data_IF_028819677697
#
_entry.id   IF_028819677697
#
_cell.length_a   1.000
_cell.length_b   1.000
_cell.length_c   1.000
_cell.angle_alpha   90.00
_cell.angle_beta   90.00
_cell.angle_gamma   90.00
#
_symmetry.space_group_name_H-M   'P 1'
#
loop_
_entity.id
_entity.type
_entity.pdbx_description
1 polymer ?
#
# COMPACT_ATOMS: atom_id res chain seq x y z
N UNK A 1 -20.19 -18.96 -47.30
CA UNK A 1 -20.69 -17.87 -46.22
C UNK A 1 -20.13 -17.97 -45.17
N UNK A 2 -19.79 -19.85 -44.61
CA UNK A 2 -20.09 -19.51 -43.28
C UNK A 2 -18.44 -19.63 -42.75
N UNK A 3 -17.32 -19.64 -43.33
CA UNK A 3 -15.90 -19.64 -43.43
C UNK A 3 -15.73 -17.78 -42.92
N UNK A 4 -16.41 -16.69 -43.63
CA UNK A 4 -16.28 -15.23 -43.49
C UNK A 4 -16.74 -15.16 -42.09
N UNK A 5 -17.62 -15.40 -41.41
CA UNK A 5 -18.13 -15.55 -40.31
C UNK A 5 -17.18 -15.96 -38.78
N UNK A 6 -16.06 -16.72 -39.08
CA UNK A 6 -15.05 -17.55 -38.16
C UNK A 6 -14.23 -16.73 -38.34
N UNK A 7 -13.64 -15.78 -39.37
CA UNK A 7 -12.39 -14.83 -39.20
C UNK A 7 -12.78 -13.86 -38.96
N UNK A 8 -14.07 -13.04 -38.48
CA UNK A 8 -14.72 -11.69 -37.80
C UNK A 8 -14.14 -11.96 -36.72
N UNK A 9 -14.87 -13.56 -36.08
CA UNK A 9 -15.31 -13.28 -34.37
C UNK A 9 -13.63 -13.58 -34.13
N UNK A 10 -12.50 -14.77 -34.62
CA UNK A 10 -11.30 -14.64 -34.10
C UNK A 10 -10.22 -13.36 -34.49
N UNK A 11 -10.38 -12.54 -35.44
CA UNK A 11 -9.80 -11.16 -35.06
C UNK A 11 -10.39 -10.01 -34.06
N UNK A 12 -12.01 -10.48 -34.05
CA UNK A 12 -12.59 -9.20 -32.86
C UNK A 12 -12.34 -9.73 -31.37
N UNK A 13 -12.02 -10.94 -31.41
CA UNK A 13 -11.67 -11.78 -29.73
C UNK A 13 -9.93 -11.14 -29.59
N UNK A 14 -8.94 -11.26 -30.84
CA UNK A 14 -7.69 -11.00 -30.78
C UNK A 14 -7.56 -9.80 -30.29
N UNK A 15 -8.11 -8.63 -31.26
CA UNK A 15 -8.19 -7.23 -31.07
C UNK A 15 -8.82 -6.67 -29.78
N UNK A 16 -9.65 -7.43 -28.91
CA UNK A 16 -10.20 -7.37 -27.76
C UNK A 16 -8.77 -7.51 -26.43
N UNK A 17 -8.12 -8.95 -26.70
CA UNK A 17 -7.25 -9.47 -25.96
C UNK A 17 -6.04 -8.17 -26.24
N UNK A 18 -5.73 -7.98 -27.40
CA UNK A 18 -4.21 -6.71 -27.25
C UNK A 18 -5.27 -5.07 -27.16
N UNK A 19 -6.05 -5.15 -26.99
CA UNK A 19 -6.10 -3.83 -26.52
C UNK A 19 -6.96 -3.58 -25.42
N UNK A 20 -7.09 -4.40 -24.21
CA UNK A 20 -6.78 -4.35 -22.62
C UNK A 20 -5.01 -4.41 -22.48
N UNK A 21 -4.44 -3.08 -22.32
CA UNK A 21 -3.36 -2.72 -21.29
C UNK A 21 -3.67 -3.58 -20.12
N UNK A 22 -3.35 -4.17 -19.06
CA UNK A 22 -3.68 -4.68 -17.92
C UNK A 22 -3.65 -3.48 -17.07
N UNK A 23 -4.96 -3.12 -16.70
CA UNK A 23 -5.01 -2.43 -15.74
C UNK A 23 -4.09 -2.69 -14.41
N UNK A 24 -2.92 -2.02 -13.94
CA UNK A 24 -2.20 -2.65 -12.36
C UNK A 24 -3.04 -2.19 -11.34
N UNK A 25 -3.13 -3.85 -10.91
CA UNK A 25 -4.06 -4.06 -9.92
C UNK A 25 -3.58 -3.06 -8.71
N UNK A 26 -4.18 -2.64 -7.68
CA UNK A 26 -4.17 -1.84 -6.41
C UNK A 26 -3.26 -2.99 -5.69
N UNK A 27 -2.43 -2.41 -4.97
CA UNK A 27 -1.14 -3.07 -3.87
C UNK A 27 -1.28 -2.82 -3.03
N UNK A 28 -2.30 -3.77 -2.46
CA UNK A 28 -2.44 -3.15 -0.33
C UNK A 28 -1.74 -4.34 0.59
N UNK A 29 -1.30 -3.41 1.62
CA UNK A 29 -0.49 -4.49 2.43
C UNK A 29 -1.18 -3.97 3.79
N UNK A 30 -1.85 -5.02 4.54
CA UNK A 30 -2.48 -4.92 6.41
C UNK A 30 -2.10 -5.60 7.21
N UNK A 31 -1.53 -4.94 8.15
CA UNK A 31 -1.15 -5.57 9.61
C UNK A 31 -2.09 -5.63 10.54
N UNK A 32 -2.78 -6.74 11.18
CA UNK A 32 -4.02 -6.96 11.84
C UNK A 32 -3.57 -6.14 13.15
N UNK A 33 -1.80 -6.47 13.77
CA UNK A 33 -1.69 -5.68 15.01
C UNK A 33 0.07 -5.28 14.05
N UNK A 34 0.50 -4.39 15.23
CA UNK A 34 1.38 -3.52 14.84
C UNK A 34 2.68 -3.65 16.15
N UNK A 35 1.96 -4.51 17.14
CA UNK A 35 2.85 -4.92 18.58
C UNK A 35 2.39 -3.59 19.43
N UNK A 36 1.21 -2.85 18.77
CA UNK A 36 1.20 -1.85 20.16
C UNK A 36 -0.45 -1.63 20.54
N UNK A 37 -1.12 -2.62 19.82
CA UNK A 37 -2.74 -3.28 19.36
C UNK A 37 -3.53 -2.23 18.40
N UNK A 38 -2.83 -1.24 17.76
CA UNK A 38 -3.26 -0.74 16.71
C UNK A 38 -3.33 -2.01 15.46
N UNK A 39 -4.20 -1.48 14.72
CA UNK A 39 -3.89 -1.97 13.01
C UNK A 39 -3.31 -1.03 12.00
N UNK A 40 -3.07 -1.57 10.93
CA UNK A 40 -2.85 -0.71 9.82
C UNK A 40 -3.34 -1.26 8.15
N UNK A 41 -3.79 -0.47 7.39
CA UNK A 41 -3.52 -0.75 6.16
C UNK A 41 -2.67 0.12 5.61
N UNK A 42 -1.99 0.19 4.43
CA UNK A 42 -1.31 0.87 3.10
C UNK A 42 -1.88 0.31 1.86
N UNK A 43 -2.57 1.10 1.12
CA UNK A 43 -2.93 1.09 -0.26
C UNK A 43 -2.22 2.08 -1.07
N UNK A 44 -2.10 1.30 -2.43
CA UNK A 44 -1.11 1.97 -3.16
C UNK A 44 -1.92 2.09 -4.39
N UNK A 45 -3.12 3.17 -5.00
CA UNK A 45 -4.17 2.90 -6.04
C UNK A 45 -3.62 4.00 -7.40
N UNK A 46 -3.37 3.56 -8.87
CA UNK A 46 -3.41 4.46 -9.67
C UNK A 46 -2.03 4.67 -9.95
N UNK A 47 -0.99 3.72 -9.71
CA UNK A 47 0.12 4.71 -9.81
C UNK A 47 0.83 4.04 -11.13
N UNK A 48 0.89 5.07 -12.21
CA UNK A 48 1.19 4.99 -13.70
C UNK A 48 1.22 6.19 -14.49
N UNK A 49 2.55 7.21 -14.94
CA UNK A 49 2.57 7.87 -15.40
C UNK A 49 1.87 9.05 -15.47
N UNK A 50 0.46 9.43 -14.46
CA UNK A 50 -0.01 10.34 -14.49
C UNK A 50 -0.43 10.85 -13.06
N UNK A 51 -0.72 9.93 -12.37
CA UNK A 51 -1.03 9.78 -10.98
C UNK A 51 -0.63 9.12 -9.84
N UNK A 52 -0.31 8.79 -8.99
CA UNK A 52 -0.68 7.66 -7.78
C UNK A 52 -1.02 8.46 -6.90
N UNK A 53 -2.14 7.41 -5.94
CA UNK A 53 -2.83 7.40 -4.61
C UNK A 53 -2.59 6.42 -3.57
N UNK A 54 -1.93 6.70 -2.54
CA UNK A 54 -1.34 6.28 -1.16
C UNK A 54 -2.37 6.50 -0.49
N UNK A 55 -2.90 5.76 0.35
CA UNK A 55 -3.71 5.75 1.45
C UNK A 55 -3.12 5.07 2.67
N UNK A 56 -2.63 5.61 3.95
CA UNK A 56 -2.79 4.70 5.02
C UNK A 56 -3.48 5.03 6.24
N UNK A 57 -4.03 3.59 6.16
CA UNK A 57 -4.83 3.85 7.40
C UNK A 57 -5.02 3.24 8.83
N UNK A 58 -4.95 3.57 9.87
CA UNK A 58 -4.00 3.49 11.43
C UNK A 58 -5.61 3.34 11.78
N UNK A 59 -5.97 2.05 12.89
CA UNK A 59 -6.99 1.92 13.69
C UNK A 59 -6.15 1.44 14.68
N UNK A 60 -6.60 2.52 16.02
CA UNK A 60 -6.06 2.77 17.30
C UNK A 60 -7.29 2.76 18.08
N UNK A 61 -8.29 1.73 17.49
CA UNK A 61 -9.60 1.65 18.85
C UNK A 61 -9.16 0.54 19.66
N UNK A 62 -7.78 -0.36 19.50
CA UNK A 62 -7.51 -1.30 20.63
C UNK A 62 -6.10 -1.23 20.96
N UNK A 63 -5.59 0.16 20.88
CA UNK A 63 -4.13 0.40 21.47
C UNK A 63 -4.23 0.18 23.18
N UNK A 64 -3.15 -0.26 23.63
CA UNK A 64 -2.89 -1.26 24.81
C UNK A 64 -2.38 0.02 26.07
N UNK A 65 -1.91 0.82 25.28
CA UNK A 65 -0.81 1.68 26.19
C UNK A 65 -1.14 3.49 25.64
N UNK A 66 -2.61 3.69 26.27
CA UNK A 66 -2.48 5.35 25.35
C UNK A 66 -1.83 6.47 26.00
N UNK A 67 -1.34 5.99 27.39
CA UNK A 67 -0.27 6.99 27.66
C UNK A 67 0.79 7.11 26.96
N UNK A 68 1.52 6.25 26.55
CA UNK A 68 2.70 5.97 26.28
C UNK A 68 2.26 6.43 24.67
N UNK A 69 1.27 6.27 24.30
CA UNK A 69 0.83 6.03 22.45
C UNK A 69 -0.28 7.15 22.38
N UNK A 70 -0.05 8.48 22.99
CA UNK A 70 -0.96 9.78 23.16
C UNK A 70 -1.35 10.21 22.05
N UNK A 71 -0.29 10.09 20.76
CA UNK A 71 -0.77 11.06 19.44
C UNK A 71 0.07 10.36 18.29
N UNK A 72 0.03 10.56 17.16
CA UNK A 72 0.91 9.98 16.10
C UNK A 72 1.73 11.54 15.50
N UNK A 73 2.63 10.99 15.63
CA UNK A 73 3.75 12.36 15.00
C UNK A 73 4.20 12.22 13.72
N UNK A 74 4.50 10.96 13.35
CA UNK A 74 4.41 10.94 11.90
C UNK A 74 4.09 9.50 11.54
N UNK A 75 3.92 9.66 10.11
CA UNK A 75 4.14 8.21 9.37
C UNK A 75 4.71 8.60 7.77
N UNK A 76 5.04 7.31 7.55
CA UNK A 76 5.94 6.95 6.39
C UNK A 76 5.52 5.86 5.64
N UNK A 77 6.02 5.73 4.47
CA UNK A 77 6.01 5.23 3.48
C UNK A 77 6.87 5.02 2.77
N UNK A 78 7.36 4.33 1.63
CA UNK A 78 8.29 3.88 0.78
C UNK A 78 8.05 3.14 -0.41
N UNK A 79 8.38 3.16 -1.20
CA UNK A 79 7.42 2.72 -2.62
C UNK A 79 8.89 1.82 -2.91
N UNK A 80 8.52 0.84 -3.44
CA UNK A 80 9.87 -0.22 -4.02
C UNK A 80 11.15 0.84 -5.16
N UNK A 81 11.79 -0.41 -5.38
CA UNK A 81 12.70 -0.18 -6.19
C UNK A 81 13.29 1.09 -6.23
N UNK A 82 13.72 1.68 -4.86
CA UNK A 82 14.15 3.36 -4.27
C UNK A 82 13.12 3.97 -5.70
N UNK A 83 11.65 4.49 -5.15
CA UNK A 83 10.92 5.49 -6.40
C UNK A 83 10.40 6.38 -4.97
N UNK A 84 10.89 7.57 -6.21
CA UNK A 84 10.46 8.77 -5.17
C UNK A 84 9.40 9.12 -5.29
N UNK A 85 8.20 9.69 -4.89
CA UNK A 85 6.74 9.98 -4.49
C UNK A 85 7.27 11.86 -4.50
N UNK A 86 6.24 12.61 -5.33
CA UNK A 86 5.63 13.79 -5.20
C UNK A 86 5.05 14.12 -5.24
N UNK A 87 4.07 14.73 -4.42
CA UNK A 87 2.61 15.08 -4.26
C UNK A 87 2.44 15.69 -3.22
N UNK A 88 1.02 15.73 -3.12
CA UNK A 88 0.01 16.73 -1.77
C UNK A 88 -0.23 15.24 -1.41
N UNK A 89 -0.20 15.97 0.57
CA UNK A 89 -1.25 15.19 1.45
C UNK A 89 -1.96 15.60 2.15
N UNK A 90 -3.48 14.91 2.08
CA UNK A 90 -4.42 15.15 2.61
C UNK A 90 -4.57 14.11 4.27
N UNK A 91 -4.04 14.86 5.01
CA UNK A 91 -4.07 14.28 6.81
C UNK A 91 -5.18 14.15 7.60
N UNK A 92 -5.56 13.68 8.29
CA UNK A 92 -6.92 13.88 9.81
C UNK A 92 -6.95 15.12 9.59
N UNK A 93 -8.28 15.95 9.88
CA UNK A 93 -7.96 17.38 11.02
C UNK A 93 -7.79 17.11 11.88
N UNK A 94 -7.17 18.78 12.08
CA UNK A 94 -7.15 18.76 13.86
C UNK A 94 -5.09 18.77 13.90
N UNK A 95 -4.81 18.15 12.79
CA UNK A 95 -3.37 19.01 12.75
C UNK A 95 -2.76 19.70 11.63
N UNK A 96 -1.98 20.37 11.39
CA UNK A 96 -0.66 20.48 10.22
C UNK A 96 0.13 19.49 9.91
N UNK A 97 0.42 19.12 8.86
CA UNK A 97 1.15 18.10 8.75
C UNK A 97 2.25 18.92 6.85
N UNK A 98 3.32 18.51 7.39
CA UNK A 98 4.72 18.60 6.49
C UNK A 98 4.80 17.44 5.88
N UNK A 99 5.58 17.42 4.58
CA UNK A 99 6.20 16.11 3.82
C UNK A 99 7.40 15.92 3.66
N UNK A 100 8.14 15.57 3.52
CA UNK A 100 9.74 15.45 3.79
C UNK A 100 10.44 14.33 2.98
N UNK A 101 10.98 13.96 2.15
CA UNK A 101 11.88 13.11 1.52
C UNK A 101 12.83 12.53 2.34
N UNK A 102 12.64 11.81 3.58
CA UNK A 102 13.33 11.27 5.00
C UNK A 102 13.14 10.08 5.32
N UNK A 103 13.26 9.60 6.69
CA UNK A 103 13.07 8.28 7.02
C UNK A 103 12.18 8.35 8.51
N UNK A 104 11.58 8.20 8.87
CA UNK A 104 11.00 8.31 10.25
C UNK A 104 12.63 8.01 11.27
N UNK A 105 12.34 8.54 12.23
CA UNK A 105 13.70 8.79 13.54
C UNK A 105 13.51 8.66 14.53
N UNK A 106 13.61 7.40 14.91
CA UNK A 106 13.10 7.19 16.65
C UNK A 106 13.76 8.00 17.81
N UNK A 107 14.86 9.06 17.17
CA UNK A 107 15.17 9.72 18.35
C UNK A 107 14.31 11.33 18.03
N UNK A 108 14.93 11.61 19.78
CA UNK A 108 14.10 13.10 20.29
C UNK A 108 14.25 14.25 19.14
N UNK A 109 15.16 14.13 18.50
CA UNK A 109 15.57 15.78 17.68
C UNK A 109 14.37 15.79 16.36
N UNK A 110 13.32 15.01 16.01
CA UNK A 110 12.25 14.99 15.41
C UNK A 110 12.03 14.20 14.37
N UNK A 111 10.64 14.01 14.01
CA UNK A 111 10.12 12.57 13.55
C UNK A 111 10.58 12.14 12.40
N UNK A 112 10.73 12.93 11.77
CA UNK A 112 11.32 12.62 9.81
C UNK A 112 12.09 13.44 9.55
N UNK A 113 13.71 12.76 9.66
CA UNK A 113 14.67 13.27 10.02
C UNK A 113 15.78 12.33 9.96
N UNK A 114 15.79 11.24 9.53
CA UNK A 114 17.35 9.90 9.29
C UNK A 114 17.51 10.37 7.96
N UNK A 115 19.01 10.06 8.37
CA UNK A 115 19.92 10.33 7.47
C UNK A 115 20.63 9.25 6.93
N UNK A 116 19.99 7.55 7.90
CA UNK A 116 20.84 6.91 7.50
C UNK A 116 20.12 5.41 5.74
N UNK A 117 20.22 6.14 4.99
CA UNK A 117 20.29 5.36 4.08
C UNK A 117 19.36 5.07 3.34
N UNK A 118 18.00 5.31 4.07
CA UNK A 118 16.35 4.27 3.42
C UNK A 118 15.59 6.22 3.10
N UNK A 119 15.53 6.36 2.08
CA UNK A 119 14.68 7.09 1.34
C UNK A 119 13.33 6.81 1.59
N UNK A 120 12.43 7.45 2.37
CA UNK A 120 11.23 7.53 2.28
C UNK A 120 10.14 8.74 1.96
N UNK A 121 8.85 8.67 1.93
CA UNK A 121 8.08 9.69 2.01
C UNK A 121 7.12 9.63 3.46
N UNK A 122 8.09 10.64 4.36
CA UNK A 122 7.73 11.13 5.73
C UNK A 122 6.74 11.88 6.11
N UNK A 123 6.17 12.09 6.33
CA UNK A 123 4.87 13.53 6.40
C UNK A 123 4.60 13.21 8.58
N UNK A 124 5.60 14.67 8.92
CA UNK A 124 5.04 14.81 10.09
C UNK A 124 3.71 15.62 11.24
N UNK A 125 3.67 15.29 11.80
CA UNK A 125 2.64 17.04 12.16
C UNK A 125 3.11 17.55 12.74
N UNK A 126 2.84 18.71 12.69
CA UNK A 126 3.29 20.07 13.16
C UNK A 126 2.58 20.59 14.09
N UNK A 127 1.70 21.91 15.35
CA UNK A 127 1.52 21.95 16.33
C UNK A 127 -0.04 22.53 15.72
N UNK A 128 -1.18 22.26 16.31
CA UNK A 128 -1.64 21.08 17.20
C UNK A 128 -1.08 19.67 16.84
N UNK A 129 -1.00 18.48 17.48
CA UNK A 129 -0.91 16.94 17.52
C UNK A 129 -2.17 16.49 17.55
N UNK A 130 -2.15 15.83 16.40
CA UNK A 130 -3.56 14.70 16.72
C UNK A 130 -3.36 13.64 17.83
N UNK A 131 -4.23 13.61 19.07
CA UNK A 131 -4.44 12.34 19.81
C UNK A 131 -4.53 11.61 19.47
N UNK A 132 -3.93 10.09 19.91
CA UNK A 132 -4.89 8.61 19.37
C UNK A 132 -5.87 8.91 20.50
N UNK A 133 -5.87 9.26 21.71
CA UNK A 133 -6.70 9.00 22.69
C UNK A 133 -7.90 8.91 22.16
N UNK A 134 -8.62 9.56 21.31
CA UNK A 134 -9.79 9.29 20.53
C UNK A 134 -10.38 8.14 20.08
N UNK A 135 -9.86 6.98 20.01
CA UNK A 135 -10.17 6.08 19.63
C UNK A 135 -10.15 6.09 17.93
N UNK A 136 -10.08 4.90 17.42
CA UNK A 136 -11.21 4.87 15.91
C UNK A 136 -9.75 5.50 14.92
N UNK A 137 -10.07 5.43 13.63
CA UNK A 137 -9.70 5.32 12.17
C UNK A 137 -8.97 6.51 11.65
N UNK A 138 -7.68 6.63 11.88
CA UNK A 138 -6.94 7.47 11.05
C UNK A 138 -6.40 7.38 9.79
N UNK A 139 -6.73 8.33 8.78
CA UNK A 139 -6.23 8.13 7.48
C UNK A 139 -5.29 9.45 6.56
N UNK A 140 -4.38 9.07 6.18
CA UNK A 140 -3.50 10.05 5.51
C UNK A 140 -3.66 9.26 4.25
N UNK A 141 -3.46 10.51 3.09
CA UNK A 141 -3.87 10.27 1.78
C UNK A 141 -2.59 11.21 1.08
N UNK A 142 -1.71 10.23 0.32
CA UNK A 142 -0.61 11.56 -0.83
C UNK A 142 -1.45 11.20 -2.10
N UNK A 143 -1.91 12.16 -2.70
CA UNK A 143 -1.83 12.01 -3.87
C UNK A 143 -0.71 12.93 -4.68
N UNK A 144 -0.03 12.30 -5.90
CA UNK A 144 1.11 12.43 -6.52
C UNK A 144 1.58 11.80 -7.57
N UNK A 145 2.66 11.85 -8.08
CA UNK A 145 3.04 10.72 -8.70
C UNK A 145 4.92 10.43 -9.07
N UNK A 146 4.77 9.31 -9.32
CA UNK A 146 6.21 7.90 -9.05
C UNK A 146 6.82 7.94 -10.48
N UNK A 147 8.02 8.28 -10.83
CA UNK A 147 8.48 8.33 -11.56
C UNK A 147 8.52 6.91 -12.49
N UNK A 148 8.01 5.71 -11.89
CA UNK A 148 8.21 4.53 -12.25
C UNK A 148 7.17 3.23 -11.62
N UNK A 149 6.47 2.65 -12.44
CA UNK A 149 5.49 1.49 -11.33
C UNK A 149 6.02 1.29 -10.32
N UNK A 150 5.73 0.83 -9.46
CA UNK A 150 6.07 0.82 -8.33
C UNK A 150 5.09 -0.39 -7.18
N UNK A 151 5.98 -1.24 -6.55
CA UNK A 151 5.50 -1.93 -5.08
C UNK A 151 5.19 -1.30 -3.83
N UNK A 152 4.88 -1.58 -3.07
CA UNK A 152 5.21 -1.21 -1.28
C UNK A 152 6.20 -1.79 -1.07
N UNK A 153 7.58 -1.07 -0.62
CA UNK A 153 8.36 -1.55 -0.37
C UNK A 153 8.66 -1.20 1.71
N UNK A 154 8.23 -0.55 1.98
CA UNK A 154 7.87 -0.11 3.77
C UNK A 154 6.88 0.93 3.80
N UNK A 155 5.97 0.68 5.06
CA UNK A 155 5.51 1.51 5.55
C UNK A 155 6.03 1.42 7.26
N UNK A 156 5.55 2.96 7.87
CA UNK A 156 6.12 2.82 8.95
C UNK A 156 5.19 4.01 9.99
N UNK A 157 5.15 4.54 11.07
CA UNK A 157 4.18 5.48 11.49
C UNK A 157 5.15 5.43 13.32
N UNK A 158 4.67 6.60 13.94
CA UNK A 158 5.41 6.54 15.25
C UNK A 158 4.37 7.51 16.03
N UNK A 159 4.73 6.91 17.45
CA UNK A 159 3.78 7.64 18.72
C UNK A 159 4.89 8.28 19.64
N UNK A 160 4.05 9.31 20.30
CA UNK A 160 4.40 10.02 20.88
C UNK A 160 3.87 10.34 22.13
N UNK A 161 4.70 10.80 23.35
CA UNK A 161 3.49 11.22 24.65
C UNK A 161 4.29 12.44 24.70
N UNK A 162 5.01 12.89 24.32
CA UNK A 162 5.42 14.45 24.20
C UNK A 162 7.06 14.42 25.57
N UNK A 163 7.35 12.95 26.05
CA UNK A 163 8.56 12.43 27.04
C UNK A 163 9.40 11.51 26.27
N UNK A 164 8.65 10.68 25.35
CA UNK A 164 9.13 9.71 24.55
C UNK A 164 8.30 8.92 23.22
N UNK A 165 9.61 9.00 22.59
CA UNK A 165 9.16 8.83 21.40
C UNK A 165 9.37 6.81 20.93
N UNK A 166 7.96 6.45 20.68
CA UNK A 166 8.20 5.07 19.72
C UNK A 166 8.12 4.97 18.34
N UNK A 167 8.97 4.71 17.96
CA UNK A 167 8.76 4.23 16.22
C UNK A 167 7.81 3.10 16.19
N UNK A 168 6.55 2.41 15.69
CA UNK A 168 5.98 1.23 15.21
C UNK A 168 6.28 1.67 14.13
N UNK A 169 7.21 0.71 13.40
CA UNK A 169 7.47 0.09 11.87
C UNK A 169 6.55 -1.18 11.27
N UNK A 170 6.26 -0.89 10.07
CA UNK A 170 4.69 -2.04 9.48
C UNK A 170 5.75 -3.17 8.65
N UNK A 171 5.15 -3.25 7.55
CA UNK A 171 5.49 -4.01 6.65
C UNK A 171 6.86 -3.56 5.96
N UNK A 172 8.01 -4.06 5.96
CA UNK A 172 9.03 -4.12 5.21
C UNK A 172 9.27 -5.60 3.93
N UNK A 173 9.27 -5.25 2.50
CA UNK A 173 9.43 -5.85 1.58
C UNK A 173 10.77 -7.19 1.72
N UNK A 174 11.86 -6.40 2.39
CA UNK A 174 12.88 -7.47 2.68
C UNK A 174 12.41 -8.26 3.87
N UNK A 175 11.48 -8.05 4.70
CA UNK A 175 10.80 -9.13 6.06
C UNK A 175 11.73 -8.68 7.29
N UNK A 176 12.69 -7.63 7.23
CA UNK A 176 13.74 -6.79 7.79
C UNK A 176 12.68 -5.88 8.77
N UNK A 177 12.26 -6.11 9.88
CA UNK A 177 11.66 -5.20 10.24
C UNK A 177 12.63 -4.31 11.35
N UNK A 178 13.10 -3.09 11.62
CA UNK A 178 13.92 -2.24 12.38
C UNK A 178 12.98 -1.69 13.12
N UNK A 179 12.35 -2.33 14.05
CA UNK A 179 11.12 -1.91 15.16
C UNK A 179 11.82 -2.32 16.56
N UNK A 180 11.60 -1.44 17.60
CA UNK A 180 12.29 -1.66 18.77
C UNK A 180 10.61 -1.52 19.16
N UNK A 181 10.72 -2.89 19.95
CA UNK A 181 9.68 -3.38 21.32
C UNK A 181 8.18 -4.28 20.83
N UNK A 182 8.15 -5.20 19.91
CA UNK A 182 7.36 -6.08 19.87
C UNK A 182 7.89 -7.01 19.00
N UNK A 183 7.19 -8.45 19.50
CA UNK A 183 6.70 -9.70 18.54
C UNK A 183 6.64 -9.45 17.15
N UNK A 184 7.52 -9.66 16.11
CA UNK A 184 7.06 -9.61 15.12
C UNK A 184 6.15 -9.52 14.45
N UNK A 185 4.72 -9.40 14.13
CA UNK A 185 3.22 -10.40 13.42
C UNK A 185 4.05 -10.74 12.03
N UNK A 186 3.56 -11.97 11.53
CA UNK A 186 3.72 -12.76 10.28
C UNK A 186 3.60 -11.71 9.31
N UNK A 187 4.46 -12.02 7.97
CA UNK A 187 3.96 -10.97 7.00
C UNK A 187 2.74 -10.84 6.36
N UNK A 188 2.29 -10.14 5.91
CA UNK A 188 1.38 -9.81 5.89
C UNK A 188 0.70 -10.53 4.18
N UNK A 189 -0.47 -10.85 4.20
CA UNK A 189 -1.23 -11.54 2.80
C UNK A 189 -1.21 -10.52 1.42
N UNK A 190 0.17 -10.45 1.17
CA UNK A 190 -0.35 -9.58 -0.26
C UNK A 190 -1.08 -10.41 -1.22
N UNK A 191 -2.26 -9.73 -1.55
CA UNK A 191 -3.26 -10.56 -2.08
C UNK A 191 -2.44 -10.54 -3.83
N UNK A 192 -2.54 -11.71 -4.23
CA UNK A 192 -2.32 -11.70 -5.61
C UNK A 192 -2.90 -11.24 -6.82
N UNK A 193 -2.11 -10.07 -7.28
CA UNK A 193 -3.45 -9.32 -8.21
C UNK A 193 -3.37 -10.17 -9.34
N UNK A 194 -4.89 -10.96 -9.89
CA UNK A 194 -5.70 -11.23 -10.85
C UNK A 194 -5.05 -13.01 -11.54
N UNK A 195 -3.90 -13.14 -11.18
CA UNK A 195 -3.17 -14.13 -12.16
C UNK A 195 -4.03 -15.16 -12.27
N UNK A 196 -4.46 -15.86 -11.07
CA UNK A 196 -5.58 -16.55 -10.45
C UNK A 196 -6.59 -16.92 -11.03
N UNK A 197 -7.07 -15.79 -11.29
CA UNK A 197 -8.59 -15.51 -11.64
C UNK A 197 -8.24 -15.55 -13.87
N UNK A 198 -7.00 -15.20 -14.16
CA UNK A 198 -6.49 -15.10 -15.67
C UNK A 198 -6.58 -16.48 -15.96
N UNK A 199 -5.43 -17.33 -14.47
CA UNK A 199 -5.45 -18.86 -14.98
C UNK A 199 -6.71 -19.85 -14.97
N UNK A 200 -7.52 -19.27 -14.47
CA UNK A 200 -9.21 -19.65 -14.15
C UNK A 200 -10.01 -19.42 -15.23
N UNK A 201 -10.07 -18.25 -15.49
CA UNK A 201 -10.73 -17.89 -17.26
C UNK A 201 -10.31 -18.52 -18.68
N UNK A 202 -8.84 -18.79 -18.53
CA UNK A 202 -7.74 -19.38 -19.28
C UNK A 202 -7.93 -21.04 -19.38
N UNK A 203 -8.43 -21.77 -18.19
CA UNK A 203 -8.53 -23.16 -18.55
C UNK A 203 -10.36 -23.57 -19.31
N UNK A 204 -11.14 -22.34 -18.25
CA UNK A 204 -12.40 -22.88 -18.52
C UNK A 204 -12.57 -22.41 -20.45
N UNK A 205 -11.90 -21.21 -20.91
CA UNK A 205 -12.01 -21.32 -22.25
C UNK A 205 -11.32 -22.40 -23.17
N UNK A 206 -10.27 -22.87 -22.58
CA UNK A 206 -9.42 -24.18 -23.46
C UNK A 206 -10.52 -25.50 -23.27
N UNK A 207 -11.21 -26.10 -22.10
CA UNK A 207 -11.82 -26.81 -22.19
C UNK A 207 -13.02 -26.97 -23.13
N UNK A 208 -14.44 -25.47 -22.98
CA UNK A 208 -14.63 -25.57 -24.26
C UNK A 208 -14.23 -25.41 -25.65
N UNK A 209 -13.23 -24.71 -25.77
CA UNK A 209 -12.79 -25.51 -26.88
C UNK A 209 -12.45 -26.77 -27.43
N UNK A 210 -11.86 -27.97 -26.41
CA UNK A 210 -11.74 -29.02 -26.85
C UNK A 210 -13.00 -29.40 -26.73
N UNK A 211 -14.21 -29.64 -25.95
CA UNK A 211 -15.47 -29.97 -25.85
C UNK A 211 -16.15 -29.88 -27.48
N UNK A 212 -16.06 -28.56 -28.16
CA UNK A 212 -16.21 -28.24 -29.60
C UNK A 212 -15.81 -29.01 -30.21
N UNK A 213 -14.35 -29.32 -30.53
CA UNK A 213 -13.60 -30.32 -31.23
C UNK A 213 -14.44 -31.89 -31.70
N UNK A 214 -14.28 -32.25 -30.15
CA UNK A 214 -14.37 -33.25 -29.91
C UNK A 214 -16.19 -33.84 -30.48
N UNK A 215 -16.92 -32.81 -29.92
CA UNK A 215 -18.44 -33.24 -30.63
C UNK A 215 -18.91 -32.81 -32.16
N UNK A 216 -17.76 -32.79 -32.92
CA UNK A 216 -17.63 -32.04 -34.50
C UNK A 216 -17.28 -33.57 -35.67
N UNK A 217 -16.51 -34.44 -34.97
CA UNK A 217 -16.05 -35.56 -35.26
C UNK A 217 -16.95 -37.49 -35.70
N UNK A 218 -18.01 -36.20 -34.61
CA UNK A 218 -19.48 -37.72 -34.56
C UNK A 218 -20.50 -37.04 -35.58
#
# INVERSE_FOLDING_TARGET
>A
MKRFRLYSLVLATVLLLLGSKPAKADTSVSNPNDGFGSSYTLTVTSCGGSGCTVTLTIDTTALTNPSQEAYIDAVAFKLGNGATFTGTLTAPAGATWTTSTTSLNSGNTGPCMSTNGDVQTCSAAGSPVIGVATGGTLTWTWTGIVAADTNIGHVGYQYNNGTATIVSCGYTSSGSTDCAGGTQPPPPNVSEPGSLAIMGFGMVGLAALLRRRNGAQA
#
